data_IF_498738881818
#
_entry.id   IF_498738881818
#
_cell.length_a   1.000
_cell.length_b   1.000
_cell.length_c   1.000
_cell.angle_alpha   90.00
_cell.angle_beta   90.00
_cell.angle_gamma   90.00
#
_symmetry.space_group_name_H-M   'P 1'
#
loop_
_entity.id
_entity.type
_entity.pdbx_description
1 polymer ?
#
# COMPACT_ATOMS: atom_id res chain seq x y z
N UNK A 1 7.31 -19.47 -18.62
CA UNK A 1 6.73 -18.36 -18.96
C UNK A 1 5.59 -18.71 -18.73
N UNK A 2 5.08 -20.24 -19.17
CA UNK A 2 3.26 -20.45 -19.12
C UNK A 2 2.97 -20.70 -17.31
N UNK A 3 3.48 -20.84 -16.50
CA UNK A 3 3.03 -21.07 -15.20
C UNK A 3 2.57 -19.98 -14.39
N UNK A 4 3.44 -18.92 -14.59
CA UNK A 4 2.99 -17.08 -14.32
C UNK A 4 2.06 -16.89 -14.73
N UNK A 5 2.09 -17.00 -16.11
CA UNK A 5 0.56 -16.89 -16.94
C UNK A 5 -0.83 -17.27 -16.70
N UNK A 6 -0.77 -18.54 -15.90
CA UNK A 6 -2.03 -19.07 -15.58
C UNK A 6 -2.29 -18.90 -14.28
N UNK A 7 -1.44 -18.32 -13.38
CA UNK A 7 -1.82 -17.83 -12.34
C UNK A 7 -2.43 -16.77 -12.48
N UNK A 8 -1.60 -15.61 -13.28
CA UNK A 8 -2.27 -14.20 -13.45
C UNK A 8 -3.46 -14.50 -14.08
N UNK A 9 -3.87 -15.59 -14.83
CA UNK A 9 -5.01 -15.58 -15.21
C UNK A 9 -6.57 -15.83 -14.43
N UNK A 10 -6.15 -17.05 -13.33
CA UNK A 10 -7.03 -17.21 -12.53
C UNK A 10 -7.04 -16.53 -11.49
N UNK A 11 -6.03 -15.06 -11.69
CA UNK A 11 -6.67 -14.11 -10.28
C UNK A 11 -6.92 -12.59 -10.69
N UNK A 12 -6.64 -12.71 -12.28
CA UNK A 12 -7.25 -11.23 -12.77
C UNK A 12 -8.08 -11.40 -13.44
N UNK A 13 -9.32 -10.73 -13.76
CA UNK A 13 -9.98 -10.99 -14.97
C UNK A 13 -9.43 -9.85 -15.98
N UNK A 14 -8.95 -10.79 -17.10
CA UNK A 14 -8.19 -10.26 -18.56
C UNK A 14 -9.62 -9.48 -19.21
N UNK A 15 -9.32 -8.48 -19.50
CA UNK A 15 -10.13 -7.54 -20.58
C UNK A 15 -9.46 -7.37 -22.02
N UNK A 16 -9.36 -8.42 -22.66
CA UNK A 16 -8.80 -8.95 -24.08
C UNK A 16 -8.51 -7.47 -25.24
N UNK A 17 -9.45 -6.94 -24.99
CA UNK A 17 -9.72 -5.58 -25.83
C UNK A 17 -8.55 -4.72 -25.06
N UNK A 18 -8.46 -4.27 -24.10
CA UNK A 18 -7.89 -3.09 -23.47
C UNK A 18 -6.36 -4.00 -23.53
N UNK A 19 -5.96 -4.87 -23.55
CA UNK A 19 -4.80 -5.80 -23.83
C UNK A 19 -4.34 -5.43 -24.87
N UNK A 20 -4.95 -5.58 -26.18
CA UNK A 20 -4.92 -5.26 -27.48
C UNK A 20 -4.38 -3.68 -28.07
N UNK A 21 -4.47 -3.13 -26.96
CA UNK A 21 -4.61 -1.32 -27.25
C UNK A 21 -2.75 -1.25 -26.64
N UNK A 22 -2.61 -2.16 -25.94
CA UNK A 22 -0.79 -2.32 -25.20
C UNK A 22 -0.23 -2.52 -26.19
N UNK A 23 1.22 -1.57 -26.22
CA UNK A 23 1.92 -1.70 -26.79
C UNK A 23 2.77 -3.41 -26.70
N UNK A 24 3.30 -4.26 -28.03
CA UNK A 24 3.65 -5.82 -27.77
C UNK A 24 4.73 -6.02 -26.66
N UNK A 25 5.55 -5.09 -25.98
CA UNK A 25 6.60 -5.15 -25.41
C UNK A 25 6.10 -4.70 -23.75
N UNK A 26 5.12 -4.13 -23.42
CA UNK A 26 4.27 -4.33 -21.94
C UNK A 26 3.31 -5.52 -22.26
N UNK A 27 2.81 -5.78 -23.02
CA UNK A 27 2.04 -7.21 -23.27
C UNK A 27 2.53 -8.26 -22.77
N UNK A 28 3.69 -8.26 -22.95
CA UNK A 28 4.68 -9.53 -22.90
C UNK A 28 5.01 -9.89 -21.45
N UNK A 29 4.98 -8.34 -20.89
CA UNK A 29 5.53 -8.51 -19.13
C UNK A 29 4.57 -7.87 -18.31
N UNK A 30 3.50 -8.02 -18.93
CA UNK A 30 2.00 -7.29 -18.00
C UNK A 30 2.23 -8.88 -16.87
N UNK A 31 1.41 -10.29 -17.50
CA UNK A 31 1.46 -11.19 -16.34
C UNK A 31 2.24 -11.12 -15.16
N UNK A 32 3.85 -11.26 -15.66
CA UNK A 32 4.78 -11.20 -14.57
C UNK A 32 4.91 -9.74 -13.48
N UNK A 33 4.49 -8.94 -14.16
CA UNK A 33 4.50 -7.45 -13.52
C UNK A 33 3.09 -7.42 -12.76
N UNK A 34 2.40 -8.15 -12.92
CA UNK A 34 0.82 -8.33 -12.33
C UNK A 34 1.27 -9.20 -11.24
N UNK A 35 1.34 -10.06 -10.78
CA UNK A 35 1.99 -11.09 -9.77
C UNK A 35 2.64 -10.16 -9.06
N UNK A 36 3.98 -9.89 -9.19
CA UNK A 36 4.65 -8.85 -8.28
C UNK A 36 4.05 -7.66 -7.74
N UNK A 37 3.66 -6.78 -8.27
CA UNK A 37 2.62 -5.79 -7.82
C UNK A 37 2.14 -6.42 -6.58
N UNK A 38 0.48 -7.52 -6.84
CA UNK A 38 -0.06 -8.64 -6.00
C UNK A 38 0.70 -8.69 -4.71
N UNK A 39 1.76 -9.63 -5.26
CA UNK A 39 2.60 -10.51 -3.92
C UNK A 39 3.43 -8.64 -3.11
N UNK A 40 3.90 -7.75 -3.73
CA UNK A 40 4.43 -6.22 -2.99
C UNK A 40 2.93 -6.23 -2.71
N UNK A 41 1.84 -6.20 -2.87
CA UNK A 41 0.82 -4.87 -1.78
C UNK A 41 0.22 -6.31 -1.25
N UNK A 42 0.22 -7.20 -0.75
CA UNK A 42 -0.16 -8.35 -0.22
C UNK A 42 1.03 -8.44 1.24
N UNK A 43 2.46 -8.20 0.80
CA UNK A 43 2.99 -7.94 1.83
C UNK A 43 3.04 -7.01 2.49
N UNK A 44 3.12 -5.56 1.78
CA UNK A 44 2.80 -4.36 2.50
C UNK A 44 1.47 -4.55 3.34
N UNK A 45 0.28 -4.67 2.80
CA UNK A 45 -0.59 -4.58 4.01
C UNK A 45 -0.62 -5.45 4.54
N UNK A 46 -0.24 -6.88 5.04
CA UNK A 46 0.47 -8.10 5.72
C UNK A 46 1.22 -6.80 6.95
N UNK A 47 2.36 -6.35 6.78
CA UNK A 47 2.77 -5.68 7.54
C UNK A 47 1.95 -4.72 8.03
N UNK A 48 1.52 -3.78 7.41
CA UNK A 48 0.49 -2.40 8.06
C UNK A 48 -0.57 -2.94 8.81
N UNK A 49 -1.30 -4.29 8.71
CA UNK A 49 -2.10 -4.81 10.28
C UNK A 49 -1.38 -5.71 11.01
N UNK A 50 0.17 -5.69 10.71
CA UNK A 50 1.18 -6.11 12.20
C UNK A 50 1.33 -5.15 12.69
N UNK A 51 1.30 -3.63 12.40
CA UNK A 51 1.70 -2.72 13.19
C UNK A 51 0.87 -1.44 13.49
N UNK A 52 -0.26 -1.73 13.12
CA UNK A 52 -1.45 -1.14 13.15
C UNK A 52 -1.77 -0.61 14.57
N UNK A 53 -1.31 1.01 14.78
CA UNK A 53 -1.60 2.04 15.68
C UNK A 53 -3.32 1.98 15.69
N UNK A 54 -4.14 1.37 15.13
CA UNK A 54 -5.43 1.10 15.19
C UNK A 54 -6.19 0.79 16.32
N UNK A 55 -5.37 -0.08 16.64
CA UNK A 55 -5.83 -0.86 18.10
C UNK A 55 -5.71 -0.10 18.94
N UNK A 56 -4.09 -0.01 19.14
CA UNK A 56 -3.31 0.86 20.49
C UNK A 56 -4.34 2.33 20.63
N UNK A 57 -4.56 3.27 19.79
CA UNK A 57 -4.58 4.37 19.90
C UNK A 57 -6.02 4.42 20.46
N UNK A 58 -6.99 3.47 20.26
CA UNK A 58 -8.38 3.64 20.51
C UNK A 58 -8.50 2.90 22.03
N UNK A 59 -7.57 2.08 22.33
CA UNK A 59 -7.47 1.94 23.46
C UNK A 59 -6.49 2.07 24.49
N UNK A 60 -5.86 3.27 23.84
CA UNK A 60 -5.37 4.11 24.75
C UNK A 60 -6.27 5.27 25.62
N UNK A 61 -7.22 5.84 24.67
CA UNK A 61 -7.76 6.63 24.97
C UNK A 61 -9.32 6.63 25.74
N UNK A 62 -9.29 4.93 25.35
CA UNK A 62 -10.52 4.31 26.68
C UNK A 62 -9.88 4.30 27.98
N UNK A 63 -8.37 3.66 28.10
CA UNK A 63 -7.95 3.51 29.22
C UNK A 63 -7.40 4.88 29.99
N UNK A 64 -7.41 5.88 28.92
CA UNK A 64 -7.25 7.33 29.71
C UNK A 64 -8.97 8.37 29.91
N UNK A 65 -9.80 7.53 29.57
CA UNK A 65 -11.12 8.14 30.32
C UNK A 65 -11.69 8.81 29.25
N UNK A 66 -11.13 9.35 28.24
CA UNK A 66 -11.98 9.96 26.61
C UNK A 66 -12.90 9.41 26.51
N UNK A 67 -14.45 10.54 26.36
CA UNK A 67 -15.48 10.75 26.13
C UNK A 67 -15.34 9.60 24.35
N UNK A 68 -16.43 8.93 24.43
CA UNK A 68 -16.65 7.86 23.20
C UNK A 68 -16.69 8.74 21.44
N UNK A 69 -17.16 9.50 21.58
CA UNK A 69 -17.33 10.44 20.93
C UNK A 69 -16.65 11.06 20.02
N UNK A 70 -15.50 11.43 20.81
CA UNK A 70 -14.02 11.70 20.26
C UNK A 70 -13.30 10.60 19.99
N UNK A 71 -13.20 9.06 20.57
CA UNK A 71 -12.64 7.74 19.37
C UNK A 71 -13.42 7.96 19.06
N UNK A 72 -14.50 8.12 17.89
CA UNK A 72 -15.09 7.64 17.49
C UNK A 72 -14.31 9.04 15.81
N UNK A 73 -13.88 9.71 16.10
CA UNK A 73 -13.33 10.76 15.64
C UNK A 73 -11.50 10.39 14.73
N UNK A 74 -11.60 9.42 15.78
CA UNK A 74 -9.79 9.14 15.92
C UNK A 74 -9.68 8.50 14.43
N UNK A 75 -10.74 7.33 13.77
CA UNK A 75 -10.76 7.17 12.53
C UNK A 75 -10.60 8.24 11.64
N UNK A 76 -11.46 9.09 11.38
CA UNK A 76 -11.52 10.06 10.32
C UNK A 76 -10.40 11.23 10.28
N UNK A 77 -9.80 11.49 11.84
CA UNK A 77 -8.54 11.96 12.15
C UNK A 77 -7.15 11.12 10.96
N UNK A 78 -7.21 10.19 11.39
CA UNK A 78 -6.24 8.93 10.79
C UNK A 78 -5.98 9.12 9.57
N UNK A 79 -7.39 9.01 8.83
CA UNK A 79 -7.81 8.45 7.62
C UNK A 79 -7.56 10.01 6.64
N UNK A 80 -8.09 10.90 7.25
CA UNK A 80 -7.79 12.47 6.73
C UNK A 80 -6.56 13.26 6.92
N UNK A 81 -5.61 12.36 7.70
CA UNK A 81 -4.19 12.89 8.08
C UNK A 81 -3.40 12.15 7.40
N UNK A 82 -3.32 10.97 6.94
CA UNK A 82 -2.70 9.95 5.78
C UNK A 82 -2.82 10.93 4.08
N UNK A 83 -3.86 11.51 4.26
CA UNK A 83 -4.38 11.89 3.15
C UNK A 83 -3.94 13.03 2.57
N UNK A 84 -3.88 14.48 3.24
CA UNK A 84 -3.32 15.27 3.16
C UNK A 84 -1.93 15.13 2.87
N UNK A 85 -1.00 14.85 2.78
CA UNK A 85 0.58 14.73 2.31
C UNK A 85 0.37 13.35 1.69
N UNK A 86 -0.83 12.76 0.72
CA UNK A 86 -0.96 11.97 -0.09
C UNK A 86 -1.27 12.39 -1.38
N UNK A 87 -2.06 13.71 -0.83
CA UNK A 87 -3.10 14.41 -1.84
C UNK A 87 -1.54 15.75 -2.93
N UNK A 88 -0.85 15.88 -1.62
CA UNK A 88 0.61 16.85 -1.78
C UNK A 88 1.79 16.61 -2.55
N UNK A 89 1.71 15.11 -2.49
CA UNK A 89 2.83 14.67 -3.16
C UNK A 89 2.26 13.78 -4.43
N UNK A 90 0.84 13.81 -4.93
CA UNK A 90 0.38 12.93 -6.03
C UNK A 90 0.93 13.41 -7.43
N UNK A 91 0.51 14.89 -7.10
CA UNK A 91 1.60 15.49 -8.60
C UNK A 91 2.90 15.59 -9.00
N UNK A 92 3.95 15.18 -7.71
CA UNK A 92 5.07 15.30 -8.14
C UNK A 92 5.40 13.98 -8.52
N UNK A 93 4.69 12.71 -7.89
CA UNK A 93 4.66 11.48 -8.34
C UNK A 93 4.24 11.08 -9.77
N UNK A 94 3.23 11.58 -10.62
CA UNK A 94 2.29 11.57 -11.86
C UNK A 94 3.63 12.08 -12.49
N UNK A 95 4.53 13.04 -12.50
CA UNK A 95 5.40 13.29 -13.09
C UNK A 95 6.52 12.43 -13.14
N UNK A 96 6.95 11.82 -12.56
CA UNK A 96 7.94 10.93 -12.43
C UNK A 96 7.60 9.34 -13.95
N UNK A 97 8.57 9.71 -14.81
CA UNK A 97 8.73 8.81 -15.77
C UNK A 97 8.70 7.06 -15.40
N UNK A 98 9.50 6.37 -14.47
CA UNK A 98 9.41 5.54 -13.37
C UNK A 98 8.95 5.08 -12.15
N UNK A 99 7.65 5.46 -11.90
CA UNK A 99 6.73 5.25 -10.34
C UNK A 99 7.25 4.25 -9.68
N UNK A 100 7.78 3.14 -10.37
CA UNK A 100 8.14 1.93 -9.32
C UNK A 100 9.17 2.48 -8.45
N UNK A 101 10.19 3.22 -9.08
CA UNK A 101 11.25 3.70 -7.80
C UNK A 101 10.24 4.52 -6.49
N UNK A 102 9.64 5.31 -6.88
CA UNK A 102 8.90 6.62 -5.76
C UNK A 102 8.21 5.33 -4.95
N UNK A 103 7.56 3.96 -5.28
CA UNK A 103 6.93 3.20 -4.59
C UNK A 103 8.05 2.01 -3.31
N UNK A 104 9.09 2.05 -4.81
CA UNK A 104 10.51 1.50 -3.53
C UNK A 104 10.97 2.25 -2.24
N UNK A 105 11.24 3.32 -2.53
CA UNK A 105 11.54 4.59 -1.76
C UNK A 105 10.73 4.57 -0.21
N UNK A 106 9.47 4.67 -0.90
CA UNK A 106 8.18 5.00 0.18
C UNK A 106 8.30 3.60 1.18
N UNK A 107 8.24 2.23 0.23
CA UNK A 107 8.55 1.12 1.16
C UNK A 107 9.55 0.71 1.81
N UNK A 108 10.86 0.84 1.72
CA UNK A 108 12.18 1.34 2.76
C UNK A 108 11.68 2.08 3.37
N UNK A 109 11.58 2.89 3.43
CA UNK A 109 11.53 4.24 4.41
C UNK A 109 10.24 4.04 5.10
N UNK A 110 9.23 3.35 5.02
CA UNK A 110 8.46 2.38 5.63
C UNK A 110 8.93 1.96 6.79
N UNK A 111 9.65 0.65 6.18
CA UNK A 111 10.34 -0.33 6.92
C UNK A 111 11.23 -0.22 7.63
N UNK A 112 12.30 1.37 7.45
CA UNK A 112 12.84 1.56 8.61
C UNK A 112 11.98 2.82 9.62
N UNK A 113 11.47 3.11 9.31
CA UNK A 113 10.22 3.73 10.27
C UNK A 113 9.77 2.73 10.80
N UNK A 114 9.17 1.68 10.70
CA UNK A 114 8.58 0.16 11.75
C UNK A 114 9.64 -0.41 12.26
N UNK A 115 11.22 -0.52 11.89
CA UNK A 115 12.61 -1.11 12.74
C UNK A 115 12.87 -0.05 13.67
N UNK A 116 13.10 1.35 13.48
CA UNK A 116 12.77 2.67 14.77
C UNK A 116 11.62 2.06 15.73
N UNK A 117 10.55 1.77 15.33
CA UNK A 117 9.67 1.55 16.55
C UNK A 117 9.95 0.46 17.46
N UNK A 118 10.38 -0.37 16.40
CA UNK A 118 10.62 -1.85 17.36
C UNK A 118 11.85 -1.90 18.30
N UNK A 119 12.92 -1.05 17.51
CA UNK A 119 13.94 -0.70 18.75
C UNK A 119 13.84 0.30 19.93
N UNK A 120 12.68 1.34 19.41
CA UNK A 120 12.88 2.17 20.60
C UNK A 120 11.21 1.63 21.55
N UNK A 121 10.71 0.20 21.35
CA UNK A 121 9.95 -0.31 21.90
C UNK A 121 10.62 -1.47 23.11
N UNK A 122 11.70 -2.05 22.05
CA UNK A 122 12.38 -3.25 22.93
C UNK A 122 13.11 -2.54 24.29
#
# INVERSE_FOLDING_TARGET
MGTVRRISEKVLKHDPQAEQELPEAVRRNLPGNALRIIGATALQNSGDQVVKASTVLPWLFHALGVPSALVGLLVPIRESGSMLPQAFITPFVLRVRRRKWVFVIGAIVQAATVAAMAVVAA
#
